data_IF_430284214033
#
_entry.id   IF_430284214033
#
_cell.length_a   1.000
_cell.length_b   1.000
_cell.length_c   1.000
_cell.angle_alpha   90.00
_cell.angle_beta   90.00
_cell.angle_gamma   90.00
#
_symmetry.space_group_name_H-M   'P 1'
#
loop_
_entity.id
_entity.type
_entity.pdbx_description
1 polymer ?
#
# COMPACT_ATOMS: atom_id res chain seq x y z
N UNK A 1 1.72 -6.19 -24.69
CA UNK A 1 1.15 -5.01 -25.03
C UNK A 1 2.13 -4.49 -25.10
N UNK A 2 3.02 -3.82 -25.98
CA UNK A 2 4.38 -3.01 -26.08
C UNK A 2 3.75 -1.57 -25.32
N UNK A 3 5.28 -1.17 -25.18
CA UNK A 3 5.30 0.60 -24.14
C UNK A 3 4.25 1.44 -25.13
N UNK A 4 3.99 1.05 -26.37
CA UNK A 4 3.33 2.68 -27.35
C UNK A 4 1.62 2.15 -27.30
N UNK A 5 1.43 1.08 -27.12
CA UNK A 5 0.07 0.36 -26.92
C UNK A 5 -0.32 0.70 -25.57
N UNK A 6 0.24 0.67 -24.36
CA UNK A 6 -0.06 0.90 -23.28
C UNK A 6 -0.44 2.56 -22.97
N UNK A 7 0.84 3.40 -23.46
CA UNK A 7 0.70 4.88 -23.34
C UNK A 7 -0.35 5.07 -24.17
N UNK A 8 -1.22 4.86 -25.13
CA UNK A 8 -1.77 5.37 -25.92
C UNK A 8 -3.04 4.60 -25.05
N UNK A 9 -3.28 3.82 -24.72
CA UNK A 9 -4.49 3.71 -23.52
C UNK A 9 -4.59 4.16 -22.55
N UNK A 10 -3.19 4.69 -21.74
CA UNK A 10 -3.42 5.67 -21.09
C UNK A 10 -4.02 7.37 -21.28
N UNK A 11 -3.47 7.27 -22.20
CA UNK A 11 -3.76 9.05 -22.56
C UNK A 11 -5.73 9.30 -23.82
N UNK A 12 -5.59 7.89 -24.18
CA UNK A 12 -7.26 7.90 -25.33
C UNK A 12 -7.73 6.49 -24.64
N UNK A 13 -7.46 5.85 -24.02
CA UNK A 13 -8.53 5.11 -23.64
C UNK A 13 -8.95 4.94 -22.49
N UNK A 14 -10.29 3.80 -22.07
CA UNK A 14 -10.85 4.29 -21.27
C UNK A 14 -11.15 2.84 -19.85
N UNK A 15 -11.45 3.35 -19.16
CA UNK A 15 -11.89 1.98 -18.01
C UNK A 15 -11.62 1.10 -17.89
N UNK A 16 -12.14 -0.26 -19.39
CA UNK A 16 -12.23 -0.60 -19.73
C UNK A 16 -10.84 -1.55 -19.81
N UNK A 17 -9.57 -0.87 -20.11
CA UNK A 17 -8.75 -0.56 -20.65
C UNK A 17 -7.85 -0.51 -19.27
N UNK A 18 -7.74 0.51 -18.68
CA UNK A 18 -7.17 0.75 -17.51
C UNK A 18 -7.65 -0.50 -16.61
N UNK A 19 -8.84 -0.84 -16.43
CA UNK A 19 -9.10 -2.13 -15.79
C UNK A 19 -8.14 -3.59 -16.46
N UNK A 20 -8.11 -3.46 -17.42
CA UNK A 20 -7.15 -4.86 -17.60
C UNK A 20 -5.48 -4.52 -17.26
N UNK A 21 -5.36 -3.63 -17.62
CA UNK A 21 -3.77 -3.29 -17.19
C UNK A 21 -3.52 -3.34 -15.34
N UNK A 22 -4.54 -2.79 -15.22
CA UNK A 22 -4.46 -2.78 -13.89
C UNK A 22 -4.62 -4.58 -13.53
N UNK A 23 -5.08 -5.29 -13.86
CA UNK A 23 -5.23 -6.73 -13.70
C UNK A 23 -4.31 -7.56 -14.20
N UNK A 24 -3.52 -7.31 -15.53
CA UNK A 24 -2.47 -7.82 -15.56
C UNK A 24 -1.19 -7.62 -14.40
N UNK A 25 -0.84 -6.29 -14.35
CA UNK A 25 -0.18 -5.72 -13.36
C UNK A 25 -0.32 -6.72 -11.56
N UNK A 26 -1.40 -6.81 -10.98
CA UNK A 26 -1.86 -7.25 -9.98
C UNK A 26 -1.32 -8.92 -10.16
N UNK A 27 -2.00 -9.52 -11.34
CA UNK A 27 -1.51 -10.82 -11.44
C UNK A 27 0.04 -11.03 -11.33
N UNK A 28 0.86 -10.01 -12.28
CA UNK A 28 2.33 -10.33 -12.35
C UNK A 28 3.08 -9.41 -12.11
N UNK A 29 3.04 -8.67 -11.37
CA UNK A 29 4.42 -7.16 -10.88
C UNK A 29 5.17 -6.71 -11.48
N UNK A 30 6.27 -8.09 -12.02
CA UNK A 30 7.42 -7.87 -12.57
C UNK A 30 7.32 -8.30 -14.26
N UNK A 31 5.94 -9.01 -14.38
CA UNK A 31 6.00 -9.16 -15.85
C UNK A 31 5.93 -8.04 -16.99
N UNK A 32 5.87 -8.80 -17.90
CA UNK A 32 6.34 -8.06 -19.28
C UNK A 32 4.89 -6.44 -19.29
N UNK A 33 4.05 -6.56 -19.19
CA UNK A 33 2.96 -5.70 -18.88
C UNK A 33 3.51 -4.43 -18.00
N UNK A 34 3.37 -4.99 -16.71
CA UNK A 34 4.19 -4.26 -15.49
C UNK A 34 5.25 -3.40 -15.83
N UNK A 35 6.28 -3.84 -16.85
CA UNK A 35 7.39 -3.10 -17.58
C UNK A 35 7.04 -2.07 -18.46
N UNK A 36 5.87 -2.73 -19.17
CA UNK A 36 5.87 -1.93 -20.51
C UNK A 36 4.92 -0.53 -19.65
N UNK A 37 3.80 -0.98 -18.80
CA UNK A 37 3.26 0.65 -18.24
C UNK A 37 4.51 1.43 -17.05
N UNK A 38 5.53 0.60 -16.68
CA UNK A 38 6.61 1.43 -15.55
C UNK A 38 7.50 2.19 -17.20
N UNK A 39 7.74 1.77 -18.03
CA UNK A 39 7.96 2.79 -19.37
C UNK A 39 6.65 3.32 -19.59
N UNK A 40 5.37 3.21 -19.77
CA UNK A 40 4.45 4.54 -20.70
C UNK A 40 4.15 5.23 -19.77
N UNK A 41 4.55 4.97 -18.42
CA UNK A 41 4.11 6.01 -17.58
C UNK A 41 5.26 7.53 -17.38
N UNK A 42 6.13 6.81 -17.94
CA UNK A 42 7.58 8.00 -18.41
C UNK A 42 6.89 9.37 -19.45
N UNK A 43 5.82 8.73 -20.68
CA UNK A 43 6.00 9.54 -21.60
C UNK A 43 4.49 9.63 -22.18
N UNK A 44 3.92 8.83 -21.04
CA UNK A 44 2.19 9.25 -21.24
C UNK A 44 2.03 10.76 -20.99
N UNK A 45 0.70 11.45 -21.76
CA UNK A 45 0.51 13.01 -21.01
C UNK A 45 -0.64 13.45 -20.49
N UNK A 46 -1.09 11.91 -20.06
CA UNK A 46 -2.73 12.16 -18.86
C UNK A 46 -2.13 12.32 -17.88
N UNK A 47 -1.70 13.06 -17.36
CA UNK A 47 -1.27 13.14 -15.82
C UNK A 47 -2.06 12.29 -14.80
N UNK A 48 -3.58 12.71 -14.65
CA UNK A 48 -4.50 11.73 -13.61
C UNK A 48 -4.16 10.43 -13.64
N UNK A 49 -4.48 9.88 -15.01
CA UNK A 49 -4.45 8.68 -15.22
C UNK A 49 -3.20 7.88 -14.65
N UNK A 50 -1.81 8.61 -15.48
CA UNK A 50 -0.51 8.12 -15.19
C UNK A 50 -0.12 8.30 -13.60
N UNK A 51 -0.84 9.35 -12.93
CA UNK A 51 -0.81 9.42 -11.01
C UNK A 51 -1.53 8.22 -10.51
N UNK A 52 -2.19 7.75 -11.16
CA UNK A 52 -3.76 6.20 -11.00
C UNK A 52 -2.68 5.27 -10.87
N UNK A 53 -2.25 4.67 -12.38
CA UNK A 53 -1.84 3.77 -12.87
C UNK A 53 -0.26 3.02 -12.05
N UNK A 54 0.62 4.87 -11.50
CA UNK A 54 1.90 4.69 -10.85
C UNK A 54 1.32 3.93 -9.46
N UNK A 55 0.48 4.66 -8.86
CA UNK A 55 0.13 4.08 -7.49
C UNK A 55 -0.27 2.99 -7.54
N UNK A 56 -0.94 1.93 -8.52
CA UNK A 56 -1.15 0.51 -8.89
C UNK A 56 -0.01 -0.10 -9.02
N UNK A 57 1.22 0.21 -9.83
CA UNK A 57 2.00 -0.65 -10.22
C UNK A 57 3.02 -0.38 -8.76
N UNK A 58 3.21 0.57 -8.13
CA UNK A 58 3.62 0.54 -6.88
C UNK A 58 3.53 -0.13 -5.80
N UNK A 59 2.17 -0.40 -5.99
CA UNK A 59 1.49 -1.14 -4.65
C UNK A 59 1.24 -2.61 -5.05
N UNK A 60 1.20 -2.80 -6.80
CA UNK A 60 1.60 -4.56 -6.37
C UNK A 60 3.28 -4.57 -6.46
N UNK A 61 3.89 -3.83 -6.65
CA UNK A 61 5.52 -4.64 -6.28
C UNK A 61 5.87 -4.04 -4.97
N UNK A 62 4.79 -3.94 -3.82
CA UNK A 62 5.00 -4.57 -2.31
C UNK A 62 5.20 -5.72 -2.28
N UNK A 63 6.73 -5.79 -1.20
CA UNK A 63 6.86 -6.78 -0.81
C UNK A 63 5.98 -7.16 0.68
N UNK A 64 5.63 -8.78 1.06
CA UNK A 64 5.08 -8.77 2.01
C UNK A 64 4.83 -8.22 3.60
N UNK A 65 6.50 -7.43 3.54
CA UNK A 65 7.22 -7.06 4.73
C UNK A 65 6.57 -5.45 4.50
N UNK A 66 6.64 -4.74 3.74
CA UNK A 66 5.68 -3.28 3.29
C UNK A 66 4.39 -3.42 3.41
N UNK A 67 3.64 -4.40 2.90
CA UNK A 67 2.15 -4.46 3.01
C UNK A 67 1.90 -4.58 4.70
N UNK A 68 2.87 -5.44 5.27
CA UNK A 68 2.32 -5.71 6.55
C UNK A 68 2.27 -4.42 7.48
N UNK A 69 3.88 -3.68 7.12
CA UNK A 69 4.00 -2.20 7.67
C UNK A 69 2.89 -1.06 7.12
N UNK A 70 2.63 -1.06 6.05
CA UNK A 70 1.24 -0.34 5.59
C UNK A 70 0.00 -0.47 6.75
N UNK A 71 0.08 -1.64 6.62
CA UNK A 71 -1.49 -2.30 7.72
C UNK A 71 -1.37 -1.97 9.01
N UNK A 72 -0.09 -2.07 9.66
CA UNK A 72 0.34 -2.10 11.15
C UNK A 72 0.01 -0.39 11.35
N UNK A 73 0.30 0.84 10.09
CA UNK A 73 0.69 2.01 10.06
C UNK A 73 -0.62 2.49 10.03
N UNK A 74 -1.85 1.74 9.20
CA UNK A 74 -3.30 1.95 9.39
C UNK A 74 -3.98 1.58 11.12
N UNK A 75 -3.35 0.78 11.09
CA UNK A 75 -4.19 0.15 12.53
C UNK A 75 -3.17 0.88 13.92
N UNK A 76 -2.63 1.79 13.92
CA UNK A 76 -1.70 2.79 14.78
C UNK A 76 -2.64 3.58 14.75
N UNK A 77 -2.98 4.35 13.37
CA UNK A 77 -4.15 5.69 12.68
C UNK A 77 -5.25 5.53 13.77
N UNK A 78 -5.96 4.52 13.23
CA UNK A 78 -7.16 4.06 13.88
C UNK A 78 -7.62 3.88 15.26
N UNK A 79 -6.42 3.80 16.03
CA UNK A 79 -6.17 4.03 17.64
C UNK A 79 -6.55 5.42 18.00
N UNK A 80 -6.30 6.14 17.41
CA UNK A 80 -6.62 7.58 17.04
C UNK A 80 -5.22 8.36 18.74
N UNK A 81 -4.37 7.43 18.87
CA UNK A 81 -3.07 7.44 19.54
C UNK A 81 -1.90 8.33 19.24
N UNK A 82 -1.48 8.96 19.74
CA UNK A 82 0.15 9.53 19.23
C UNK A 82 0.97 8.39 19.35
N UNK A 83 1.74 8.75 18.38
CA UNK A 83 2.89 7.12 18.41
C UNK A 83 3.72 6.98 19.66
N UNK A 84 4.39 7.90 20.31
CA UNK A 84 4.67 7.87 21.67
C UNK A 84 3.46 6.86 22.33
N UNK A 85 2.56 6.90 22.72
CA UNK A 85 1.67 6.46 23.58
C UNK A 85 1.46 5.38 23.22
N UNK A 86 1.13 4.78 21.38
CA UNK A 86 1.55 3.58 21.41
C UNK A 86 2.50 2.75 21.27
N UNK A 87 3.84 3.34 21.35
CA UNK A 87 5.13 2.73 21.73
C UNK A 87 5.18 2.35 22.70
N UNK A 88 4.61 3.35 23.33
CA UNK A 88 4.41 2.54 24.90
C UNK A 88 3.76 1.49 25.64
N UNK A 89 2.74 1.24 24.79
CA UNK A 89 1.43 0.46 25.09
C UNK A 89 2.19 -0.91 24.62
N UNK A 90 2.76 -0.83 23.23
CA UNK A 90 3.30 -2.03 22.38
C UNK A 90 4.59 -2.55 23.43
N UNK A 91 5.02 -1.49 24.21
CA UNK A 91 6.69 -1.94 25.14
C UNK A 91 7.64 -1.98 24.19
N UNK A 92 7.95 -1.07 23.01
CA UNK A 92 8.87 -0.77 22.09
C UNK A 92 9.32 0.62 21.97
N UNK A 93 10.20 1.03 21.33
CA UNK A 93 11.04 2.57 21.21
C UNK A 93 9.77 3.04 20.23
N UNK A 94 10.07 4.46 19.41
CA UNK A 94 9.10 5.04 18.39
C UNK A 94 10.14 4.40 17.57
N UNK A 95 11.04 4.66 17.52
CA UNK A 95 12.43 3.91 16.37
C UNK A 95 11.90 2.57 16.06
N UNK A 96 11.57 2.06 17.10
CA UNK A 96 11.27 0.98 16.54
C UNK A 96 9.82 0.12 16.24
N UNK A 97 9.18 1.31 16.58
CA UNK A 97 7.56 1.53 15.80
C UNK A 97 7.98 1.97 14.63
N UNK A 98 8.65 2.88 14.17
CA UNK A 98 8.57 3.72 12.70
C UNK A 98 9.22 2.38 11.87
N UNK A 99 9.68 1.24 11.89
CA UNK A 99 10.61 0.95 11.67
C UNK A 99 9.33 -0.63 10.91
N UNK A 100 8.32 -0.92 12.49
CA UNK A 100 7.58 -1.21 11.84
C UNK A 100 6.19 -0.76 10.83
N UNK A 101 6.34 0.38 10.94
CA UNK A 101 5.20 1.32 10.26
C UNK A 101 5.85 1.28 8.64
N UNK A 102 7.40 1.28 7.85
CA UNK A 102 8.09 1.00 7.12
C UNK A 102 8.07 -0.19 6.59
N UNK A 103 7.53 -1.41 7.22
CA UNK A 103 7.84 -2.57 6.51
C UNK A 103 9.63 -3.16 6.90
N UNK A 104 10.18 -1.95 7.20
CA UNK A 104 12.00 -2.46 7.55
C UNK A 104 11.59 -3.60 8.68
N UNK A 105 10.95 -3.57 9.31
CA UNK A 105 11.34 -4.70 10.20
C UNK A 105 10.02 -5.46 10.70
N UNK A 106 9.56 -6.60 10.27
CA UNK A 106 8.42 -7.19 10.55
C UNK A 106 8.05 -7.41 11.86
N UNK A 107 7.23 -7.36 12.45
CA UNK A 107 6.59 -6.95 14.18
C UNK A 107 6.77 -8.66 14.54
N UNK A 108 6.59 -8.86 15.49
CA UNK A 108 5.98 -10.09 16.30
C UNK A 108 5.02 -10.26 16.32
N UNK A 109 4.77 -11.57 16.59
CA UNK A 109 3.07 -11.91 16.68
C UNK A 109 2.18 -11.47 18.07
N UNK A 110 3.07 -11.00 18.66
CA UNK A 110 2.66 -10.66 20.28
C UNK A 110 2.74 -8.73 20.09
N UNK A 111 3.55 -8.45 19.59
CA UNK A 111 3.53 -6.61 18.81
C UNK A 111 2.57 -6.82 18.41
N UNK A 112 2.07 -7.79 17.62
CA UNK A 112 0.83 -7.24 16.25
C UNK A 112 -0.66 -7.35 17.16
N UNK A 113 -0.69 -8.74 18.11
CA UNK A 113 -2.00 -8.86 18.94
C UNK A 113 -2.18 -7.58 19.59
N UNK A 114 -1.11 -7.06 20.35
CA UNK A 114 -0.96 -6.07 21.42
C UNK A 114 -1.80 -4.69 20.53
N UNK A 115 -1.53 -4.25 19.30
CA UNK A 115 -1.82 -3.50 18.33
C UNK A 115 -3.52 -3.33 17.59
N UNK A 116 -3.98 -5.17 17.68
CA UNK A 116 -4.98 -5.39 17.30
C UNK A 116 -6.16 -4.94 18.75
N UNK A 117 -5.61 -5.51 19.99
CA UNK A 117 -5.95 -5.21 20.91
C UNK A 117 -6.37 -3.30 21.39
N UNK A 118 -5.48 -3.11 21.29
CA UNK A 118 -5.07 -1.44 21.47
C UNK A 118 -6.29 -0.65 20.51
N UNK A 119 -6.44 -1.38 18.83
CA UNK A 119 -7.06 -0.91 17.84
C UNK A 119 -8.48 -1.04 17.97
N UNK A 120 -8.89 -2.52 18.81
CA UNK A 120 -10.15 -2.47 18.87
C UNK A 120 -11.29 -1.41 19.73
N UNK A 121 -12.61 -1.22 19.03
CA UNK A 121 -13.01 -0.36 19.54
C UNK A 121 -14.08 -0.91 21.21
N UNK A 122 -13.81 -0.45 22.16
CA UNK A 122 -14.14 -0.65 23.47
C UNK A 122 -15.69 -0.33 23.07
N UNK A 123 -16.56 -1.83 23.64
CA UNK A 123 -17.87 -1.70 23.70
C UNK A 123 -18.50 -0.48 24.41
N UNK A 124 -19.49 0.62 23.82
CA UNK A 124 -20.03 1.45 25.03
C UNK A 124 -21.21 0.48 25.62
N UNK A 125 -21.22 0.11 26.79
CA UNK A 125 -21.98 -0.31 27.68
C UNK A 125 -23.06 0.98 27.75
N UNK A 126 -24.22 0.29 26.99
CA UNK A 126 -25.70 1.00 26.96
C UNK A 126 -26.43 0.93 28.69
N UNK A 127 -26.20 1.70 29.69
CA UNK A 127 -26.94 1.61 30.86
C UNK A 127 -28.32 0.66 30.27
#
# INVERSE_FOLDING_TARGET
MGVEGIATAIDRGGLAEWRRITRAVELDPHGEVARDLDEALTVAESPGVTATLRRTLERARLTDKERLGQDFARLVRSTGLTRSAVARHLGTSRSRLSTYETGTTTPSAVIWRRLEELARPRPVHHP
#
